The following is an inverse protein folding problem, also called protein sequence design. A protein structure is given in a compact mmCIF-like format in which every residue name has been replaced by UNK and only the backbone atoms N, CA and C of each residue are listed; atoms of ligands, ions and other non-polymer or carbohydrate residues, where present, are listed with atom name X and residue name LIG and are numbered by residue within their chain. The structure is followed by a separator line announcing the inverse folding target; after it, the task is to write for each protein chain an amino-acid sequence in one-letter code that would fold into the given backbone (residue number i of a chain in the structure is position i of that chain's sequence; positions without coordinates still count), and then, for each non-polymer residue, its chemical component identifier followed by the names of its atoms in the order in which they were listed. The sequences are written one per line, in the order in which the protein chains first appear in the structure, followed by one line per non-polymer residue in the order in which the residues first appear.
data_IF_663124240257
#
_entry.id   IF_663124240257
#
_cell.length_a   1.000
_cell.length_b   1.000
_cell.length_c   1.000
_cell.angle_alpha   90.00
_cell.angle_beta   90.00
_cell.angle_gamma   90.00
#
_symmetry.space_group_name_H-M   'P 1'
#
loop_
_entity.id
_entity.type
_entity.pdbx_description
1 polymer ?
#
# COMPACT_ATOMS: atom_id res chain seq x y z
N UNK A 1 29.90 -1.35 -31.02
CA UNK A 1 30.79 -2.32 -32.20
C UNK A 1 30.60 -3.66 -31.29
N UNK A 2 31.46 -3.93 -30.43
CA UNK A 2 31.44 -5.10 -29.39
C UNK A 2 30.35 -5.91 -29.06
N UNK A 3 28.55 -5.25 -29.24
CA UNK A 3 27.50 -5.93 -28.93
C UNK A 3 27.42 -6.90 -30.15
N UNK A 4 27.89 -5.81 -31.19
CA UNK A 4 27.10 -6.20 -32.72
C UNK A 4 26.07 -5.49 -33.55
N UNK A 5 25.96 -4.20 -32.40
CA UNK A 5 24.69 -3.19 -32.69
C UNK A 5 25.25 -1.89 -33.36
N UNK A 6 24.79 -1.12 -34.18
CA UNK A 6 25.00 -0.16 -34.69
C UNK A 6 24.71 1.35 -33.98
N UNK A 7 25.94 2.15 -33.71
CA UNK A 7 25.53 3.22 -33.02
C UNK A 7 25.61 4.53 -33.73
N UNK A 8 24.94 5.23 -33.13
CA UNK A 8 23.94 6.56 -33.51
C UNK A 8 24.46 7.79 -32.55
N UNK A 9 25.00 8.68 -32.39
CA UNK A 9 25.69 9.82 -31.14
C UNK A 9 26.46 9.91 -31.32
N UNK A 10 26.91 10.70 -30.01
CA UNK A 10 25.83 11.24 -29.35
C UNK A 10 25.16 12.33 -30.10
N UNK A 11 23.85 12.56 -30.36
CA UNK A 11 23.01 13.22 -30.68
C UNK A 11 22.52 14.76 -29.66
N UNK A 12 21.95 15.69 -30.15
CA UNK A 12 21.87 16.58 -28.88
C UNK A 12 20.25 16.34 -29.31
N UNK A 13 19.47 16.16 -28.28
CA UNK A 13 18.05 15.79 -27.63
C UNK A 13 17.13 16.41 -28.03
N UNK A 14 17.23 18.35 -27.92
CA UNK A 14 16.81 19.26 -27.73
C UNK A 14 16.98 20.31 -29.31
N UNK A 15 17.42 19.31 -30.10
CA UNK A 15 17.49 19.47 -31.85
C UNK A 15 16.61 18.91 -32.39
N UNK A 16 15.35 18.96 -32.61
CA UNK A 16 14.30 18.28 -33.19
C UNK A 16 14.83 17.55 -34.93
N UNK A 17 15.82 18.43 -35.48
CA UNK A 17 15.46 18.10 -36.49
C UNK A 17 16.87 17.40 -36.67
N UNK A 18 17.85 17.17 -36.18
CA UNK A 18 19.09 16.42 -35.76
C UNK A 18 18.27 14.42 -35.35
N UNK A 19 17.22 14.68 -34.32
CA UNK A 19 16.26 13.75 -34.20
C UNK A 19 16.06 12.77 -34.88
N UNK A 20 15.02 13.35 -35.47
CA UNK A 20 14.17 13.50 -36.58
C UNK A 20 14.83 12.59 -37.98
N UNK A 21 16.13 12.82 -38.24
CA UNK A 21 17.02 12.60 -39.09
C UNK A 21 17.67 11.53 -38.62
N UNK A 22 18.31 11.42 -37.07
CA UNK A 22 18.73 10.22 -36.67
C UNK A 22 17.47 8.98 -36.66
N UNK A 23 16.39 8.94 -36.11
CA UNK A 23 15.32 8.25 -35.96
C UNK A 23 14.45 7.67 -36.84
N UNK A 24 14.77 8.48 -38.22
CA UNK A 24 14.71 8.30 -39.80
C UNK A 24 15.32 6.95 -40.15
N UNK A 25 16.97 7.37 -40.07
CA UNK A 25 17.93 6.49 -40.07
C UNK A 25 17.60 5.09 -39.39
N UNK A 26 17.23 5.10 -38.06
CA UNK A 26 17.51 4.20 -37.25
C UNK A 26 16.00 3.05 -37.53
N UNK A 27 15.18 4.03 -37.90
CA UNK A 27 13.52 2.94 -38.85
C UNK A 27 13.80 2.39 -39.71
N UNK A 28 14.77 2.75 -40.80
CA UNK A 28 15.02 2.37 -42.31
C UNK A 28 16.59 0.93 -41.70
N UNK A 29 16.89 1.17 -40.75
CA UNK A 29 18.55 0.17 -41.04
C UNK A 29 17.59 -1.05 -40.43
N UNK A 30 18.30 -2.14 -41.13
CA UNK A 30 18.10 -3.38 -41.18
C UNK A 30 18.67 -4.04 -39.57
N UNK A 31 18.58 -4.19 -38.43
CA UNK A 31 19.15 -4.92 -37.33
C UNK A 31 19.30 -3.81 -36.35
N UNK A 32 19.76 -4.14 -35.23
CA UNK A 32 19.40 -3.96 -33.75
C UNK A 32 20.29 -2.06 -33.64
N UNK A 33 19.62 -1.40 -33.63
CA UNK A 33 20.76 0.09 -33.45
C UNK A 33 20.37 0.89 -32.00
N UNK A 34 21.55 1.16 -31.71
CA UNK A 34 21.48 2.30 -30.32
C UNK A 34 21.30 3.71 -30.80
N UNK A 35 20.24 4.50 -30.73
CA UNK A 35 20.75 5.64 -30.66
C UNK A 35 20.84 6.24 -29.46
N UNK A 36 21.94 7.28 -29.24
CA UNK A 36 22.45 7.86 -28.13
C UNK A 36 22.05 8.90 -28.09
N UNK A 37 20.87 9.96 -27.22
CA UNK A 37 20.49 11.24 -27.61
C UNK A 37 20.62 11.59 -26.14
N UNK A 38 21.24 12.82 -25.99
CA UNK A 38 22.02 13.83 -24.70
C UNK A 38 20.88 14.92 -24.75
N UNK A 39 19.80 14.64 -23.51
CA UNK A 39 19.47 15.59 -22.91
C UNK A 39 19.76 16.37 -21.57
N UNK A 40 19.13 17.65 -21.57
CA UNK A 40 18.87 18.04 -20.18
C UNK A 40 17.80 18.37 -19.61
N UNK A 41 17.42 17.81 -18.30
CA UNK A 41 16.10 17.72 -17.74
C UNK A 41 15.81 18.50 -17.24
N UNK A 42 14.33 19.04 -17.53
CA UNK A 42 14.01 20.58 -17.25
C UNK A 42 14.29 21.33 -18.14
N UNK A 43 15.11 21.26 -19.56
CA UNK A 43 15.46 21.90 -20.45
C UNK A 43 13.72 22.53 -21.31
N UNK A 44 14.39 24.14 -21.15
CA UNK A 44 13.31 24.87 -21.68
C UNK A 44 12.19 25.80 -20.80
N UNK A 45 12.33 25.17 -19.17
CA UNK A 45 11.64 25.63 -17.77
C UNK A 45 12.68 25.48 -16.60
N UNK A 46 13.66 27.37 -16.83
CA UNK A 46 14.08 27.31 -15.81
C UNK A 46 14.08 27.37 -14.39
N UNK A 47 12.38 26.78 -13.76
CA UNK A 47 12.32 26.76 -12.12
C UNK A 47 12.58 25.31 -12.51
N UNK A 48 12.71 24.26 -13.02
CA UNK A 48 13.16 23.08 -13.56
C UNK A 48 14.50 22.70 -13.18
N UNK A 49 15.05 23.44 -14.65
CA UNK A 49 16.80 23.63 -14.23
C UNK A 49 17.18 23.41 -13.32
N UNK A 50 17.05 24.74 -12.26
CA UNK A 50 17.35 24.94 -10.87
C UNK A 50 17.00 24.68 -10.01
N UNK A 51 15.62 23.19 -10.24
CA UNK A 51 15.73 22.74 -8.71
C UNK A 51 16.18 21.30 -8.36
N UNK A 52 17.04 21.56 -7.31
CA UNK A 52 17.57 20.84 -6.73
C UNK A 52 17.69 19.21 -6.42
N UNK A 53 15.84 18.61 -6.36
CA UNK A 53 15.93 17.55 -5.81
C UNK A 53 15.74 16.80 -7.08
N UNK A 54 15.06 16.93 -7.99
CA UNK A 54 14.45 15.82 -8.99
C UNK A 54 13.60 16.95 -10.20
N UNK A 55 14.28 17.93 -9.98
CA UNK A 55 14.03 18.88 -11.38
C UNK A 55 12.68 19.08 -11.99
N UNK A 56 11.92 18.35 -10.94
CA UNK A 56 10.13 18.69 -11.30
C UNK A 56 10.25 17.68 -12.01
N UNK A 57 10.14 16.21 -11.94
CA UNK A 57 10.27 15.51 -12.78
C UNK A 57 8.89 14.85 -12.30
N UNK A 58 8.15 15.24 -11.12
CA UNK A 58 6.57 14.95 -11.04
C UNK A 58 5.76 16.51 -10.34
N UNK A 59 5.03 17.24 -10.62
CA UNK A 59 4.76 17.88 -10.15
C UNK A 59 3.30 18.42 -9.95
N UNK A 60 2.49 18.85 -8.77
CA UNK A 60 1.32 19.19 -9.07
C UNK A 60 0.85 20.44 -10.16
N UNK A 61 -0.02 21.10 -9.52
CA UNK A 61 -0.54 22.75 -10.30
C UNK A 61 0.77 23.47 -10.08
N UNK A 62 1.29 23.99 -10.62
CA UNK A 62 2.51 25.51 -10.37
C UNK A 62 2.01 26.46 -11.06
N UNK A 63 2.60 27.71 -10.70
CA UNK A 63 2.33 28.64 -11.32
C UNK A 63 3.39 28.30 -12.80
N UNK A 64 3.19 29.15 -13.75
CA UNK A 64 3.87 28.43 -15.30
C UNK A 64 5.30 29.12 -15.43
N UNK A 65 5.40 30.40 -14.59
CA UNK A 65 6.35 31.56 -14.58
C UNK A 65 7.32 30.86 -13.82
N UNK A 66 6.96 31.09 -12.55
CA UNK A 66 7.28 30.89 -10.86
C UNK A 66 7.76 29.36 -10.80
N UNK A 67 6.99 28.36 -11.46
CA UNK A 67 7.56 27.26 -10.62
C UNK A 67 7.04 27.11 -9.13
N UNK A 68 6.45 28.02 -8.90
CA UNK A 68 5.81 27.59 -7.58
C UNK A 68 4.37 26.97 -7.36
N UNK A 69 4.59 25.87 -6.55
CA UNK A 69 3.17 25.30 -5.86
C UNK A 69 1.99 26.15 -5.99
N UNK A 70 1.08 25.64 -6.74
CA UNK A 70 -0.30 26.21 -6.03
C UNK A 70 -1.11 25.62 -5.42
N UNK A 71 -1.55 26.50 -4.06
CA UNK A 71 -2.29 25.98 -2.99
C UNK A 71 -1.65 25.65 -1.76
N UNK A 72 -2.06 25.40 -0.37
CA UNK A 72 -2.13 24.74 0.87
C UNK A 72 -1.59 23.22 0.31
N UNK A 73 -0.27 22.94 0.94
CA UNK A 73 0.02 21.51 0.85
C UNK A 73 -0.46 20.66 2.12
N UNK A 74 -1.53 20.12 1.97
CA UNK A 74 -2.06 19.35 3.61
C UNK A 74 -0.95 18.44 3.31
N UNK A 75 -0.64 17.63 5.03
CA UNK A 75 0.15 17.05 5.60
C UNK A 75 -0.53 15.56 4.41
N UNK A 76 0.61 14.97 4.19
CA UNK A 76 0.61 13.39 3.62
C UNK A 76 0.74 12.45 4.34
N UNK A 77 0.76 11.10 3.95
CA UNK A 77 0.88 9.83 4.63
C UNK A 77 2.47 9.80 4.35
N UNK A 78 3.50 9.88 3.23
CA UNK A 78 4.36 9.80 3.32
C UNK A 78 5.19 11.01 4.15
N UNK A 79 4.70 12.21 4.66
CA UNK A 79 5.58 13.48 5.33
C UNK A 79 4.88 12.96 7.34
N UNK A 80 4.19 12.31 7.32
CA UNK A 80 3.64 11.69 8.55
C UNK A 80 5.01 10.24 8.52
N UNK A 81 5.32 9.66 7.66
CA UNK A 81 5.93 8.62 8.24
C UNK A 81 7.28 9.44 7.96
N UNK A 82 7.46 10.27 7.12
CA UNK A 82 9.03 11.06 7.21
C UNK A 82 9.58 11.45 8.24
N UNK A 83 8.59 12.36 8.99
CA UNK A 83 8.62 12.83 10.60
C UNK A 83 8.70 11.91 11.64
N UNK A 84 8.39 11.12 11.48
CA UNK A 84 8.31 9.78 12.39
C UNK A 84 9.53 9.02 12.09
N UNK A 85 9.86 9.02 10.88
CA UNK A 85 11.08 8.04 10.88
C UNK A 85 12.68 8.97 11.26
N UNK A 86 12.64 10.08 11.30
CA UNK A 86 13.37 11.14 11.79
C UNK A 86 13.31 11.00 13.17
N UNK A 87 12.52 11.29 13.64
CA UNK A 87 12.33 11.12 15.63
C UNK A 87 12.62 10.23 16.07
N UNK A 88 12.32 8.64 15.22
CA UNK A 88 13.04 7.66 15.88
C UNK A 88 14.40 7.20 15.76
N UNK A 89 14.92 7.50 14.81
CA UNK A 89 16.31 8.15 14.32
C UNK A 89 17.10 8.57 15.08
N UNK A 90 16.80 10.10 15.53
CA UNK A 90 17.59 10.74 16.93
C UNK A 90 17.35 10.28 18.37
N UNK A 91 16.40 8.61 18.30
CA UNK A 91 16.30 8.02 19.63
C UNK A 91 17.44 6.75 19.33
N UNK A 92 17.74 6.44 18.74
CA UNK A 92 18.39 5.07 17.75
C UNK A 92 19.18 5.18 16.94
N UNK A 93 20.25 4.57 17.21
CA UNK A 93 21.56 5.03 15.81
C UNK A 93 21.85 3.63 15.26
N UNK A 94 20.91 2.69 15.74
CA UNK A 94 20.69 1.73 14.65
C UNK A 94 20.44 1.38 13.63
N UNK A 95 19.21 2.90 13.52
CA UNK A 95 18.05 2.92 12.12
C UNK A 95 19.47 3.50 11.37
N UNK A 96 18.80 2.76 10.04
CA UNK A 96 19.40 2.96 8.95
C UNK A 96 18.39 3.12 7.78
N UNK A 97 18.40 4.24 6.69
CA UNK A 97 17.35 3.93 6.15
C UNK A 97 18.00 3.86 4.73
N UNK A 98 17.32 2.74 3.68
CA UNK A 98 17.85 2.38 2.42
C UNK A 98 16.19 2.74 1.20
N UNK A 99 17.22 3.31 0.35
CA UNK A 99 15.87 3.55 -0.76
C UNK A 99 16.16 3.01 -2.20
N UNK A 100 15.14 2.81 -3.04
CA UNK A 100 16.03 2.43 -4.53
C UNK A 100 15.87 3.94 -5.33
N UNK A 101 16.57 4.87 -5.47
CA UNK A 101 16.41 5.72 -6.28
C UNK A 101 15.19 6.93 -6.18
N UNK A 102 14.42 6.89 -4.67
CA UNK A 102 13.55 7.35 -4.52
C UNK A 102 13.20 8.56 -3.37
N UNK A 103 14.38 8.58 -2.76
CA UNK A 103 14.89 9.46 -1.27
C UNK A 103 13.58 10.70 -1.27
N UNK A 104 13.21 11.60 -2.20
CA UNK A 104 12.33 12.39 -1.88
C UNK A 104 10.56 11.57 -1.73
N UNK A 105 10.67 11.32 -2.85
CA UNK A 105 9.15 10.52 -3.25
C UNK A 105 8.80 9.70 -1.86
N UNK A 106 9.69 8.80 -1.22
CA UNK A 106 9.40 8.26 -0.01
C UNK A 106 9.49 8.35 1.39
N UNK A 107 9.94 9.62 0.98
CA UNK A 107 10.16 10.62 2.46
C UNK A 107 11.37 10.51 2.98
N UNK A 108 12.40 9.68 2.42
CA UNK A 108 13.83 9.81 3.21
C UNK A 108 14.60 11.00 3.14
N UNK A 109 14.11 12.12 1.99
CA UNK A 109 15.12 12.96 1.93
C UNK A 109 15.85 13.71 2.93
N UNK A 110 14.42 13.89 4.42
CA UNK A 110 14.50 14.44 5.21
C UNK A 110 15.49 13.64 6.48
N UNK A 111 15.52 12.51 6.35
CA UNK A 111 16.37 11.59 6.95
C UNK A 111 17.79 11.58 6.45
N UNK A 112 18.19 11.48 5.31
CA UNK A 112 19.25 11.67 4.48
C UNK A 112 20.30 13.44 4.96
N UNK A 113 19.42 14.20 4.35
CA UNK A 113 20.01 15.35 5.40
C UNK A 113 20.34 15.62 6.76
N UNK A 114 19.95 14.63 7.46
CA UNK A 114 19.99 14.71 9.02
C UNK A 114 21.21 13.67 9.49
N UNK A 115 20.65 12.35 8.94
CA UNK A 115 21.86 10.89 8.91
C UNK A 115 22.37 10.89 7.82
N UNK A 116 23.44 11.08 7.41
CA UNK A 116 23.72 10.82 5.84
C UNK A 116 24.72 9.65 5.90
N UNK A 117 25.44 9.55 6.89
CA UNK A 117 26.10 8.43 7.27
C UNK A 117 25.58 7.12 7.27
N UNK A 118 23.99 7.42 7.99
CA UNK A 118 22.94 6.05 8.14
C UNK A 118 21.65 6.08 6.94
N UNK A 119 22.28 6.61 5.42
CA UNK A 119 21.22 6.98 4.65
C UNK A 119 21.98 6.06 3.14
N UNK A 120 21.39 5.23 2.12
CA UNK A 120 21.90 4.64 1.40
C UNK A 120 20.77 4.80 0.28
N UNK A 121 20.94 4.93 -0.79
CA UNK A 121 20.49 5.37 -1.99
C UNK A 121 21.16 4.14 -2.91
N UNK A 122 20.65 2.86 -3.47
CA UNK A 122 21.35 1.96 -4.17
C UNK A 122 20.72 1.81 -5.46
N UNK A 123 20.31 3.45 -5.76
CA UNK A 123 19.54 3.28 -7.26
C UNK A 123 18.58 2.44 -7.66
N UNK A 124 18.11 2.32 -9.05
CA UNK A 124 16.91 1.69 -9.20
C UNK A 124 17.03 0.05 -9.50
N UNK A 125 17.67 -0.67 -7.95
CA UNK A 125 18.28 -1.82 -7.92
C UNK A 125 17.22 -2.06 -6.05
N UNK A 126 16.17 -2.63 -6.33
CA UNK A 126 15.23 -3.00 -5.10
C UNK A 126 15.64 -4.68 -4.72
N UNK A 127 16.27 -5.45 -5.19
CA UNK A 127 16.57 -6.62 -5.08
C UNK A 127 18.16 -6.33 -4.43
N UNK A 128 18.88 -5.68 -4.33
CA UNK A 128 20.12 -4.79 -3.64
C UNK A 128 19.94 -4.54 -2.41
N UNK A 129 18.43 -3.56 -2.46
CA UNK A 129 18.41 -3.07 -1.10
C UNK A 129 17.86 -3.72 -0.37
N UNK A 130 16.89 -4.95 -0.53
CA UNK A 130 16.53 -6.13 0.02
C UNK A 130 17.43 -6.84 1.12
N UNK A 131 18.94 -7.05 0.01
CA UNK A 131 20.12 -7.45 0.70
C UNK A 131 21.01 -7.09 1.13
N UNK A 132 21.03 -5.75 0.69
CA UNK A 132 21.74 -5.13 1.78
C UNK A 132 21.70 -4.54 3.15
N UNK A 133 19.80 -4.44 3.15
CA UNK A 133 18.94 -4.46 4.42
C UNK A 133 19.64 -5.43 5.05
N UNK A 134 19.24 -6.76 4.87
CA UNK A 134 19.41 -8.18 5.05
C UNK A 134 21.07 -7.90 5.69
N UNK A 135 22.36 -7.91 5.05
CA UNK A 135 23.65 -7.50 5.33
C UNK A 135 23.77 -6.59 6.67
N UNK A 136 22.85 -5.39 6.69
CA UNK A 136 23.34 -4.41 7.94
C UNK A 136 21.99 -4.97 8.98
N UNK A 137 21.43 -5.76 9.17
CA UNK A 137 20.47 -5.99 10.12
C UNK A 137 21.07 -7.78 10.45
N UNK A 138 22.41 -8.31 9.62
CA UNK A 138 23.28 -9.21 10.64
C UNK A 138 24.43 -8.55 11.10
N UNK A 139 24.82 -7.25 10.90
CA UNK A 139 25.87 -6.21 11.40
C UNK A 139 25.18 -5.74 12.74
N UNK A 140 23.71 -6.19 13.32
CA UNK A 140 23.01 -5.31 14.08
C UNK A 140 22.70 -3.99 14.24
N UNK A 141 22.54 -3.72 13.27
CA UNK A 141 21.54 -2.30 12.52
C UNK A 141 19.81 -2.94 12.55
N UNK A 142 19.24 -1.57 12.51
CA UNK A 142 17.93 -1.85 12.03
C UNK A 142 17.28 -1.18 10.69
N UNK A 143 17.11 -1.82 9.58
CA UNK A 143 16.76 -1.46 8.39
C UNK A 143 15.79 -0.63 8.10
N UNK A 144 15.24 0.67 7.73
CA UNK A 144 14.31 0.82 7.26
C UNK A 144 14.37 1.01 5.61
N UNK A 145 13.55 0.18 4.77
CA UNK A 145 13.79 -0.01 3.37
C UNK A 145 12.27 0.46 2.42
N UNK A 146 12.68 2.08 2.53
CA UNK A 146 11.62 2.61 1.69
C UNK A 146 11.04 2.51 0.58
N UNK A 147 10.29 2.39 -0.28
CA UNK A 147 9.79 2.04 -1.80
C UNK A 147 8.49 2.03 -2.17
N UNK A 148 8.28 2.55 -3.51
CA UNK A 148 6.67 2.05 -3.47
C UNK A 148 6.75 0.82 -3.51
N UNK A 149 5.25 0.38 -3.42
CA UNK A 149 4.52 -0.78 -3.11
C UNK A 149 4.52 -1.71 -4.07
N UNK A 150 4.35 -1.01 -5.67
CA UNK A 150 4.49 -1.51 -6.96
C UNK A 150 5.72 -2.42 -7.00
N UNK A 151 7.07 -1.84 -6.83
CA UNK A 151 8.48 -2.31 -7.04
C UNK A 151 8.95 -2.32 -6.01
N UNK A 152 8.19 -3.22 -5.26
CA UNK A 152 8.52 -4.17 -4.05
C UNK A 152 8.55 -5.85 -4.69
N UNK A 153 7.86 -5.78 -5.76
CA UNK A 153 6.98 -6.72 -6.95
C UNK A 153 8.92 -7.64 -7.39
N UNK A 154 9.94 -6.33 -7.28
CA UNK A 154 11.13 -6.99 -8.14
C UNK A 154 12.36 -7.56 -6.99
N UNK A 155 11.47 -7.37 -5.09
CA UNK A 155 12.94 -7.81 -4.53
C UNK A 155 11.99 -8.90 -3.71
N UNK A 156 10.88 -9.79 -4.03
CA UNK A 156 10.16 -10.33 -3.00
C UNK A 156 11.03 -11.77 -2.80
N UNK A 157 11.95 -12.35 -3.49
CA UNK A 157 12.72 -13.61 -3.36
C UNK A 157 13.46 -13.06 -2.77
N UNK A 158 14.46 -12.11 -2.17
CA UNK A 158 15.17 -11.61 -1.33
C UNK A 158 14.24 -10.78 0.33
N UNK A 159 13.20 -10.82 -0.07
CA UNK A 159 12.44 -10.74 1.44
C UNK A 159 12.43 -11.94 2.08
N UNK A 160 12.01 -13.16 0.92
CA UNK A 160 12.15 -14.45 1.50
C UNK A 160 13.39 -15.25 1.56
N UNK A 161 14.22 -15.11 0.86
CA UNK A 161 15.37 -15.38 1.13
C UNK A 161 16.51 -15.33 1.87
N UNK A 162 16.97 -13.32 1.88
CA UNK A 162 18.04 -12.74 2.43
C UNK A 162 17.26 -12.56 4.03
N UNK A 163 15.93 -12.45 4.11
CA UNK A 163 15.59 -11.07 5.20
C UNK A 163 14.54 -12.31 6.02
N UNK A 164 13.69 -13.38 5.57
CA UNK A 164 12.14 -13.95 6.13
C UNK A 164 13.08 -15.42 6.79
N UNK A 165 13.88 -16.14 5.63
CA UNK A 165 14.34 -17.07 6.07
C UNK A 165 15.57 -17.15 7.31
N UNK A 166 16.26 -16.02 7.33
CA UNK A 166 17.09 -15.35 8.33
C UNK A 166 16.16 -14.74 9.72
N UNK A 167 15.40 -14.54 9.95
CA UNK A 167 14.20 -14.53 10.42
C UNK A 167 14.87 -12.44 11.07
N UNK A 168 15.59 -11.63 10.30
CA UNK A 168 16.27 -9.98 10.61
C UNK A 168 15.08 -9.13 10.54
N UNK A 169 15.41 -8.81 11.52
CA UNK A 169 14.79 -7.19 12.19
C UNK A 169 14.81 -6.25 10.90
N UNK A 170 13.92 -6.22 9.80
CA UNK A 170 14.03 -5.31 8.60
C UNK A 170 12.78 -4.46 8.38
N UNK A 171 12.82 -3.19 8.29
CA UNK A 171 11.37 -2.41 8.49
C UNK A 171 10.90 -2.75 7.06
N UNK A 172 9.94 -2.72 6.06
CA UNK A 172 10.06 -2.85 4.77
C UNK A 172 8.42 -1.32 4.84
N UNK A 173 8.93 -0.39 4.58
CA UNK A 173 7.89 0.84 3.97
C UNK A 173 7.47 1.08 2.62
N UNK A 174 5.94 0.70 2.82
CA UNK A 174 5.71 1.03 1.15
C UNK A 174 4.32 1.66 1.57
N UNK A 175 4.73 2.80 0.57
CA UNK A 175 4.45 4.21 -0.01
C UNK A 175 3.11 3.65 -1.23
N UNK A 176 2.61 4.39 -1.38
CA UNK A 176 1.33 4.51 -2.70
C UNK A 176 0.89 2.78 -2.82
N UNK A 177 0.64 2.42 -1.54
CA UNK A 177 -0.16 0.71 -1.29
C UNK A 177 -1.26 0.97 -2.01
N UNK A 178 -2.01 0.00 -2.17
CA UNK A 178 -3.29 0.23 -2.35
C UNK A 178 -3.25 0.46 -4.14
N UNK A 179 -4.63 0.81 -4.29
CA UNK A 179 -5.22 1.99 -5.30
C UNK A 179 -4.50 3.22 -5.71
N UNK A 180 -3.48 3.48 -6.35
CA UNK A 180 -2.96 5.02 -7.01
C UNK A 180 -3.72 5.62 -7.85
N UNK A 181 -4.34 5.29 -8.53
CA UNK A 181 -5.54 6.02 -9.68
C UNK A 181 -4.77 6.21 -10.79
N UNK A 182 -4.58 7.87 -10.83
CA UNK A 182 -3.81 8.44 -11.73
C UNK A 182 -2.63 7.97 -12.54
N UNK A 183 -1.46 7.41 -11.46
CA UNK A 183 -0.48 7.23 -11.86
C UNK A 183 -0.35 5.76 -12.77
N UNK A 184 -1.60 5.23 -13.07
CA UNK A 184 -1.87 4.17 -14.05
C UNK A 184 -1.68 2.73 -13.89
N UNK A 185 -1.84 1.79 -14.70
CA UNK A 185 -1.56 0.45 -13.91
C UNK A 185 -0.70 -0.10 -13.44
N UNK A 186 0.96 0.35 -13.70
CA UNK A 186 2.11 -0.27 -13.05
C UNK A 186 2.34 0.81 -11.77
N UNK A 187 1.56 0.82 -11.17
CA UNK A 187 2.23 2.34 -9.76
C UNK A 187 0.79 1.94 -9.36
N UNK A 188 -0.25 1.26 -9.34
CA UNK A 188 -0.97 0.31 -8.42
C UNK A 188 -0.63 -0.80 -7.68
N UNK A 189 -0.59 -0.29 -6.13
CA UNK A 189 0.37 -0.90 -5.22
C UNK A 189 -0.47 -2.20 -4.35
N UNK A 190 -1.41 -3.05 -5.22
CA UNK A 190 -2.78 -3.64 -4.97
C UNK A 190 -2.02 -5.05 -5.00
N UNK A 191 -0.92 -5.59 -4.86
CA UNK A 191 -0.06 -6.92 -4.61
C UNK A 191 0.41 -6.88 -3.65
N UNK A 192 1.11 -5.91 -2.82
CA UNK A 192 1.53 -5.74 -1.85
C UNK A 192 1.34 -7.01 -0.66
N UNK A 193 -0.01 -6.93 -0.24
CA UNK A 193 -0.65 -7.89 0.83
C UNK A 193 -0.63 -9.45 0.51
N UNK A 194 -0.90 -9.49 -0.70
CA UNK A 194 -1.17 -10.94 -1.58
C UNK A 194 0.07 -11.78 -1.68
N UNK A 195 1.58 -10.87 -2.12
CA UNK A 195 2.82 -11.57 -2.03
C UNK A 195 3.41 -11.25 -0.42
N UNK A 196 3.27 -10.42 0.26
CA UNK A 196 3.74 -10.78 1.67
C UNK A 196 3.16 -11.42 2.70
N UNK A 197 1.89 -11.86 2.18
CA UNK A 197 1.41 -12.82 3.74
C UNK A 197 1.52 -14.19 3.20
N UNK A 198 2.17 -14.87 2.07
CA UNK A 198 3.02 -15.60 1.54
C UNK A 198 4.20 -16.03 2.34
N UNK A 199 4.85 -14.86 3.31
CA UNK A 199 6.14 -14.92 3.70
C UNK A 199 6.19 -15.01 4.88
N UNK A 200 7.07 -16.55 4.97
CA UNK A 200 6.65 -16.51 6.99
C UNK A 200 7.46 -16.22 7.62
N UNK A 201 6.78 -15.73 8.69
CA UNK A 201 7.21 -14.40 10.02
C UNK A 201 6.92 -13.50 9.87
N UNK A 202 6.41 -12.85 8.43
CA UNK A 202 5.93 -11.27 7.65
C UNK A 202 5.14 -10.85 8.88
N UNK A 203 5.05 -9.21 9.68
CA UNK A 203 4.00 -8.61 10.50
C UNK A 203 3.98 -7.71 8.97
N UNK A 204 2.70 -7.49 8.90
CA UNK A 204 1.94 -6.04 8.04
C UNK A 204 0.83 -5.84 9.13
N UNK A 205 1.55 -4.04 8.56
CA UNK A 205 0.46 -2.95 9.14
C UNK A 205 0.29 -2.29 8.12
N UNK A 206 -1.34 -2.02 8.72
CA UNK A 206 -2.12 -1.16 7.53
C UNK A 206 -2.81 0.02 8.30
N UNK A 207 -2.17 0.99 8.40
CA UNK A 207 -2.75 1.94 9.23
C UNK A 207 -4.22 2.90 8.46
N UNK A 208 -5.20 2.97 9.46
CA UNK A 208 -6.09 3.52 8.75
C UNK A 208 -6.21 5.26 8.71
N UNK A 209 -5.01 5.41 9.46
CA UNK A 209 -4.58 7.31 9.89
C UNK A 209 -3.53 7.49 9.91
N UNK A 210 -3.37 8.76 9.83
CA UNK A 210 -1.69 9.48 10.88
C UNK A 210 -1.35 8.87 12.04
N UNK A 211 -2.37 8.72 12.88
CA UNK A 211 -1.82 8.76 14.11
C UNK A 211 -1.67 6.77 14.08
N UNK A 212 -2.52 5.75 13.30
CA UNK A 212 -2.30 4.77 13.51
C UNK A 212 -0.68 4.67 12.77
N UNK A 213 -0.46 5.11 11.50
CA UNK A 213 0.82 5.41 10.89
C UNK A 213 1.83 5.64 11.71
N UNK A 214 1.98 6.70 12.57
CA UNK A 214 2.73 6.96 13.54
C UNK A 214 2.95 5.81 14.50
N UNK A 215 2.11 5.43 15.04
CA UNK A 215 1.77 4.58 15.96
C UNK A 215 2.55 2.90 15.83
N UNK A 216 1.98 2.13 14.71
CA UNK A 216 2.47 1.20 13.85
C UNK A 216 4.01 1.31 13.08
N UNK A 217 4.43 1.95 12.61
CA UNK A 217 6.09 2.35 12.58
C UNK A 217 6.55 2.26 13.51
N UNK A 218 6.31 2.70 14.55
CA UNK A 218 7.12 2.71 15.97
C UNK A 218 6.95 1.25 16.50
N UNK A 219 5.88 0.49 16.58
CA UNK A 219 5.98 -1.16 16.37
C UNK A 219 6.74 -1.14 15.81
N UNK A 220 6.63 -1.33 14.66
CA UNK A 220 7.40 -1.95 13.67
C UNK A 220 9.16 -2.36 13.85
N UNK A 221 9.26 -1.10 14.20
CA UNK A 221 11.19 -1.03 14.93
C UNK A 221 11.23 -1.58 15.93
N UNK A 222 10.10 -2.08 16.69
CA UNK A 222 10.63 -3.23 17.95
C UNK A 222 10.22 -4.74 17.81
N UNK A 223 9.68 -4.64 16.55
CA UNK A 223 10.05 -6.30 15.98
C UNK A 223 11.52 -6.90 15.97
N UNK A 224 11.78 -7.59 16.55
CA UNK A 224 13.09 -8.16 16.16
C UNK A 224 12.99 -9.84 15.61
N UNK A 225 11.83 -10.13 15.91
CA UNK A 225 11.62 -11.67 15.47
C UNK A 225 11.93 -12.16 13.94
N UNK A 226 11.59 -11.11 12.95
CA UNK A 226 11.36 -11.10 11.15
C UNK A 226 11.02 -9.52 10.78
N UNK A 227 10.79 -10.02 10.11
CA UNK A 227 10.48 -9.02 8.76
C UNK A 227 9.07 -8.28 9.48
N UNK A 228 9.20 -6.98 9.45
CA UNK A 228 7.62 -5.94 9.14
C UNK A 228 7.37 -5.08 7.92
N UNK A 229 6.21 -4.92 7.30
CA UNK A 229 5.87 -4.01 6.24
C UNK A 229 4.86 -3.21 6.97
N UNK A 230 4.91 -1.76 6.72
CA UNK A 230 4.50 -0.57 7.17
C UNK A 230 3.88 -0.13 5.65
N UNK A 231 2.42 -0.36 5.67
CA UNK A 231 1.92 0.12 4.20
C UNK A 231 0.70 1.16 4.73
N UNK A 232 1.35 2.28 3.32
CA UNK A 232 0.16 3.63 3.00
C UNK A 232 -0.36 4.30 1.70
N UNK A 233 -1.64 4.94 1.60
CA UNK A 233 -1.93 4.48 -0.02
C UNK A 233 -1.27 6.22 -0.33
N UNK A 234 -0.98 6.82 -1.37
CA UNK A 234 -0.82 7.59 -1.77
C UNK A 234 -1.84 8.84 -1.40
N UNK A 235 -1.39 10.33 -1.17
CA UNK A 235 -2.21 11.39 -0.89
C UNK A 235 -2.22 12.07 0.26
N UNK A 236 -2.81 12.89 0.54
CA UNK A 236 -3.43 13.56 1.72
C UNK A 236 -3.60 12.11 3.04
N UNK A 237 -3.09 12.93 4.69
CA UNK A 237 -3.75 12.09 5.44
C UNK A 237 -5.38 12.08 5.47
N UNK A 238 -5.59 10.94 6.09
CA UNK A 238 -7.26 11.03 6.23
C UNK A 238 -7.25 11.27 7.22
N UNK A 239 -8.50 11.61 8.04
CA UNK A 239 -9.20 12.48 9.39
C UNK A 239 -8.20 11.30 10.59
N UNK A 240 -7.86 11.61 11.57
CA UNK A 240 -7.61 10.70 12.73
C UNK A 240 -8.76 9.93 13.04
N UNK A 241 -9.35 8.47 13.41
CA UNK A 241 -9.85 8.31 14.07
C UNK A 241 -9.84 7.59 14.81
N UNK A 242 -10.82 7.73 16.25
CA UNK A 242 -10.48 7.17 17.59
C UNK A 242 -11.36 5.58 17.56
N UNK A 243 -10.88 4.68 18.23
CA UNK A 243 -11.63 3.80 18.29
C UNK A 243 -13.04 3.75 19.39
N UNK A 244 -13.46 2.88 19.16
CA UNK A 244 -14.94 2.96 20.20
C UNK A 244 -14.45 2.04 21.41
N UNK A 245 -13.81 1.29 20.96
CA UNK A 245 -13.07 0.32 21.87
C UNK A 245 -11.88 -0.53 21.38
N UNK A 246 -10.72 -1.10 21.60
CA UNK A 246 -9.67 -1.59 21.81
C UNK A 246 -9.20 -2.78 22.69
N UNK A 247 -9.52 -3.87 21.42
CA UNK A 247 -9.37 -5.75 22.24
C UNK A 247 -8.50 -5.88 22.61
N UNK A 248 -7.89 -7.15 23.74
CA UNK A 248 -6.73 -7.36 24.16
C UNK A 248 -5.52 -7.86 22.86
N UNK A 249 -5.42 -8.01 21.85
CA UNK A 249 -4.60 -8.11 20.87
C UNK A 249 -4.83 -7.24 20.28
N UNK A 250 -5.21 -5.82 20.71
CA UNK A 250 -5.17 -4.95 19.62
C UNK A 250 -6.08 -4.47 18.40
N UNK A 251 -6.97 -5.05 18.24
CA UNK A 251 -7.39 -4.69 16.86
C UNK A 251 -8.58 -3.85 17.60
N UNK A 252 -8.80 -2.63 16.91
CA UNK A 252 -9.68 -1.57 17.44
C UNK A 252 -11.10 -1.85 16.64
N UNK A 253 -12.31 -1.40 17.63
CA UNK A 253 -13.14 -1.24 17.14
C UNK A 253 -13.81 -0.09 17.10
N UNK A 254 -14.09 0.28 15.62
CA UNK A 254 -14.36 1.76 14.99
C UNK A 254 -15.92 1.98 14.71
N UNK A 255 -16.53 0.99 14.77
CA UNK A 255 -17.91 0.78 15.42
C UNK A 255 -18.73 -0.45 15.36
N UNK A 256 -19.52 0.04 16.32
CA UNK A 256 -20.75 -0.94 16.89
C UNK A 256 -22.29 -0.88 16.01
N UNK A 257 -22.80 -1.68 15.73
CA UNK A 257 -24.01 -1.44 15.50
C UNK A 257 -24.90 -1.00 16.51
N UNK A 258 -25.77 -0.18 16.04
CA UNK A 258 -26.90 0.32 16.86
C UNK A 258 -28.48 -0.16 16.92
N UNK A 259 -29.18 -1.52 16.17
CA UNK A 259 -29.74 -1.82 16.37
C UNK A 259 -30.40 -2.39 17.17
N UNK A 260 -31.30 -2.01 18.14
CA UNK A 260 -32.18 -2.60 18.93
C UNK A 260 -32.35 -4.62 18.62
N UNK A 261 -32.02 -5.32 19.35
CA UNK A 261 -31.51 -6.65 19.57
C UNK A 261 -32.59 -7.25 19.14
N UNK A 262 -33.08 -7.33 18.13
CA UNK A 262 -34.29 -8.12 18.36
C UNK A 262 -33.14 -9.93 17.54
N UNK A 263 -34.76 -11.12 17.84
CA UNK A 263 -33.66 -12.20 17.49
C UNK A 263 -33.57 -12.75 15.92
N UNK A 264 -34.01 -11.63 14.97
CA UNK A 264 -33.74 -12.15 14.00
C UNK A 264 -33.01 -10.94 13.11
N UNK A 265 -32.46 -10.02 13.54
CA UNK A 265 -31.37 -8.95 13.16
C UNK A 265 -30.04 -9.56 12.44
N UNK A 266 -30.09 -9.15 10.93
CA UNK A 266 -28.26 -10.06 10.94
C UNK A 266 -27.34 -9.29 11.06
N UNK A 267 -26.31 -10.10 11.73
CA UNK A 267 -24.88 -9.73 12.14
C UNK A 267 -24.06 -9.64 11.38
N UNK A 268 -23.22 -8.74 10.92
CA UNK A 268 -22.39 -8.46 9.93
C UNK A 268 -20.99 -8.04 10.42
N UNK A 269 -20.39 -8.68 10.29
CA UNK A 269 -18.28 -7.83 10.94
C UNK A 269 -17.69 -7.77 9.48
N UNK A 270 -18.00 -6.70 9.58
CA UNK A 270 -16.94 -5.80 8.72
C UNK A 270 -15.21 -5.66 9.18
N UNK A 271 -14.31 -6.51 8.55
CA UNK A 271 -13.08 -6.70 9.10
C UNK A 271 -12.58 -5.41 7.99
N UNK A 272 -12.09 -3.72 8.28
CA UNK A 272 -11.63 -3.38 7.38
C UNK A 272 -10.26 -3.00 7.27
N UNK A 273 -9.93 -3.13 6.01
CA UNK A 273 -8.01 -2.84 6.14
C UNK A 273 -7.27 -0.97 5.37
N UNK A 274 -6.82 -0.65 6.79
CA UNK A 274 -5.68 0.19 6.58
C UNK A 274 -7.24 1.09 6.34
N UNK A 275 -6.85 2.05 5.36
CA UNK A 275 -7.42 3.37 4.61
C UNK A 275 -8.77 3.23 4.03
N UNK A 276 -9.40 1.47 4.36
CA UNK A 276 -10.48 1.44 4.07
C UNK A 276 -11.44 1.54 4.95
N UNK A 277 -11.57 2.17 6.05
CA UNK A 277 -12.04 1.73 7.45
C UNK A 277 -13.05 3.21 7.42
N UNK A 278 -12.71 4.60 6.85
CA UNK A 278 -13.84 5.34 6.66
C UNK A 278 -14.83 5.08 6.41
N UNK A 279 -14.52 4.43 4.57
CA UNK A 279 -15.88 3.86 3.88
C UNK A 279 -16.56 2.37 4.13
N UNK A 280 -15.86 1.99 5.42
CA UNK A 280 -16.43 0.73 5.96
C UNK A 280 -17.16 1.09 7.10
N UNK A 281 -17.19 2.45 7.43
CA UNK A 281 -17.99 2.93 9.17
C UNK A 281 -18.99 3.20 8.02
N UNK A 282 -19.21 4.40 6.91
CA UNK A 282 -20.24 5.28 5.83
C UNK A 282 -21.11 3.27 5.09
N UNK A 283 -20.55 2.31 4.98
CA UNK A 283 -21.10 1.23 4.72
C UNK A 283 -22.16 0.77 6.05
N UNK A 284 -21.40 0.64 6.96
CA UNK A 284 -22.06 0.20 8.17
C UNK A 284 -23.27 1.28 8.81
N UNK A 285 -23.22 2.24 8.62
CA UNK A 285 -23.91 3.43 8.44
C UNK A 285 -25.50 3.03 7.82
N UNK A 286 -25.31 2.99 6.36
CA UNK A 286 -26.13 2.72 5.41
C UNK A 286 -26.97 1.05 5.75
N UNK A 287 -26.31 0.19 5.67
CA UNK A 287 -26.47 -0.80 6.66
C UNK A 287 -27.37 -0.60 7.70
N UNK A 288 -27.18 -0.24 8.91
CA UNK A 288 -28.06 0.30 10.07
C UNK A 288 -29.11 0.59 9.50
N UNK A 289 -29.54 1.61 8.53
CA UNK A 289 -30.50 1.93 8.26
C UNK A 289 -31.51 0.87 7.23
N UNK A 290 -31.46 0.06 7.28
CA UNK A 290 -31.67 -1.16 6.41
C UNK A 290 -31.86 -2.49 7.77
N UNK A 291 -31.41 -1.94 8.95
CA UNK A 291 -32.21 -2.64 10.05
C UNK A 291 -30.99 -3.87 9.98
N UNK A 292 -29.61 -3.76 9.49
CA UNK A 292 -28.76 -4.65 9.91
C UNK A 292 -27.46 -4.22 10.46
N UNK A 293 -27.47 -5.06 11.37
CA UNK A 293 -26.40 -4.90 13.13
C UNK A 293 -25.06 -4.87 11.91
N UNK A 294 -24.12 -3.96 12.92
CA UNK A 294 -23.24 -4.19 12.25
C UNK A 294 -21.40 -3.43 12.97
N UNK A 295 -20.88 -4.69 13.50
CA UNK A 295 -19.45 -4.12 13.26
C UNK A 295 -18.26 -4.37 12.54
N UNK A 296 -17.64 -2.86 12.85
CA UNK A 296 -16.64 -2.76 12.00
C UNK A 296 -15.20 -2.36 12.90
N UNK A 297 -14.41 -3.26 12.51
CA UNK A 297 -13.07 -3.49 13.03
C UNK A 297 -11.97 -3.23 12.28
N UNK A 298 -10.69 -2.65 12.43
CA UNK A 298 -9.12 -2.77 12.07
C UNK A 298 -8.43 -3.02 12.84
N UNK A 299 -7.95 -4.54 12.01
CA UNK A 299 -6.81 -5.30 12.63
C UNK A 299 -5.78 -4.66 13.25
N UNK A 300 -4.88 -2.74 12.62
CA UNK A 300 -3.89 -2.51 13.01
C UNK A 300 -2.74 -3.47 12.09
N UNK A 301 -2.23 -4.37 12.64
CA UNK A 301 -1.81 -5.86 12.18
C UNK A 301 -2.50 -6.81 11.20
N UNK A 302 -2.36 -6.63 10.22
CA UNK A 302 -3.44 -7.58 9.62
C UNK A 302 -2.53 -8.99 9.13
N UNK A 303 -1.49 -9.55 9.45
CA UNK A 303 -1.04 -10.48 9.39
C UNK A 303 0.26 -10.10 10.22
N UNK A 304 -0.13 -11.30 11.28
CA UNK A 304 -0.28 -12.65 11.43
C UNK A 304 -1.94 -12.03 12.11
N UNK A 305 -3.31 -12.72 11.33
CA UNK A 305 -4.41 -12.38 11.34
C UNK A 305 -4.61 -12.58 13.24
N UNK A 306 -5.30 -11.41 14.14
CA UNK A 306 -5.17 -11.49 15.19
C UNK A 306 -6.70 -12.76 15.57
N UNK A 307 -6.35 -13.18 17.32
CA UNK A 307 -7.62 -14.35 17.73
C UNK A 307 -8.65 -13.80 18.24
N UNK A 308 -9.15 -12.09 18.16
CA UNK A 308 -10.21 -11.65 18.62
C UNK A 308 -10.79 -11.25 17.13
N UNK A 309 -10.36 -11.08 16.09
CA UNK A 309 -10.95 -11.20 14.90
C UNK A 309 -11.73 -12.74 14.13
N UNK A 310 -10.87 -13.82 14.97
CA UNK A 310 -11.83 -15.17 14.57
C UNK A 310 -12.83 -15.28 15.84
N UNK A 311 -12.49 -14.87 16.97
CA UNK A 311 -13.55 -14.82 17.86
C UNK A 311 -15.19 -13.77 17.64
N UNK A 312 -14.61 -12.76 17.15
CA UNK A 312 -15.71 -12.22 16.50
C UNK A 312 -16.65 -12.14 15.61
N UNK A 313 -15.84 -13.21 14.28
CA UNK A 313 -16.47 -13.96 13.54
C UNK A 313 -17.50 -15.21 13.70
N UNK A 314 -16.88 -15.61 14.90
CA UNK A 314 -17.98 -17.12 15.51
C UNK A 314 -19.34 -16.35 15.86
N UNK A 315 -19.58 -14.71 16.35
CA UNK A 315 -20.71 -14.54 16.47
C UNK A 315 -21.59 -13.30 15.93
N UNK A 316 -21.12 -13.87 14.39
CA UNK A 316 -22.03 -13.11 13.48
C UNK A 316 -22.31 -13.98 12.24
N UNK A 317 -23.46 -13.69 11.61
CA UNK A 317 -23.98 -14.28 10.51
C UNK A 317 -23.05 -14.06 9.02
N UNK A 318 -21.82 -13.10 9.05
CA UNK A 318 -21.35 -12.81 7.95
C UNK A 318 -20.20 -12.09 8.16
N UNK A 319 -19.04 -12.49 7.66
CA UNK A 319 -17.87 -11.36 7.69
C UNK A 319 -17.57 -11.14 6.44
N UNK A 320 -17.01 -10.03 6.40
CA UNK A 320 -16.98 -8.41 5.27
C UNK A 320 -15.58 -8.76 5.59
N UNK A 321 -14.20 -8.61 4.74
CA UNK A 321 -13.17 -8.02 4.07
C UNK A 321 -13.70 -6.72 3.58
N UNK A 322 -12.61 -5.78 3.88
CA UNK A 322 -12.76 -4.60 2.86
C UNK A 322 -10.92 -4.18 2.51
N UNK A 323 -10.65 -4.35 1.78
CA UNK A 323 -9.18 -4.16 1.38
C UNK A 323 -8.81 -3.01 0.16
N UNK A 324 -8.15 -2.19 -0.13
CA UNK A 324 -7.75 -1.72 -1.41
C UNK A 324 -6.14 -2.30 -1.89
N UNK A 325 -6.62 -3.68 -1.48
CA UNK A 325 -5.52 -4.87 -2.01
C UNK A 325 -6.15 -5.66 -2.99
N UNK A 326 -5.77 -6.80 -3.52
CA UNK A 326 -6.15 -8.02 -4.43
C UNK A 326 -7.12 -8.99 -3.20
N UNK A 327 -8.34 -8.95 -4.01
CA UNK A 327 -9.52 -10.47 -3.17
C UNK A 327 -8.62 -11.68 -3.11
N UNK A 328 -8.19 -11.69 -4.23
CA UNK A 328 -7.27 -13.15 -4.38
C UNK A 328 -6.08 -13.00 -3.81
N UNK A 329 -5.68 -13.98 -2.69
CA UNK A 329 -4.29 -14.10 -1.95
C UNK A 329 -4.20 -12.80 -0.92
N UNK A 330 -5.35 -11.53 -0.85
CA UNK A 330 -5.50 -10.72 0.40
C UNK A 330 -5.30 -10.99 1.60
N UNK A 331 -5.50 -10.23 2.60
CA UNK A 331 -6.20 -10.59 3.72
C UNK A 331 -7.29 -11.04 4.01
N UNK A 332 -8.42 -10.51 3.05
CA UNK A 332 -9.79 -12.19 3.51
C UNK A 332 -9.64 -13.36 2.81
N UNK A 333 -8.40 -13.56 2.46
CA UNK A 333 -8.03 -14.71 2.00
C UNK A 333 -7.38 -15.48 3.31
N UNK A 334 -6.72 -14.57 3.64
CA UNK A 334 -5.86 -15.27 5.40
C UNK A 334 -6.58 -15.26 6.42
N UNK A 335 -7.90 -14.26 6.53
CA UNK A 335 -9.08 -14.52 7.91
C UNK A 335 -9.50 -16.08 7.17
N UNK A 336 -9.80 -16.34 5.95
CA UNK A 336 -10.79 -17.33 5.41
C UNK A 336 -10.18 -18.65 5.89
N UNK A 337 -9.08 -18.17 6.19
CA UNK A 337 -7.67 -19.69 6.38
C UNK A 337 -8.09 -19.73 7.64
N UNK A 338 -7.83 -18.37 8.61
CA UNK A 338 -7.51 -18.48 9.82
C UNK A 338 -9.02 -18.90 10.82
N UNK A 339 -10.19 -18.71 10.15
CA UNK A 339 -11.32 -19.15 10.44
C UNK A 339 -11.74 -20.82 10.05
N UNK A 340 -11.41 -21.31 9.01
CA UNK A 340 -11.28 -22.56 8.62
C UNK A 340 -10.44 -23.76 9.32
N UNK A 341 -9.00 -22.94 10.14
CA UNK A 341 -8.23 -23.75 10.63
C UNK A 341 -8.66 -23.49 12.55
N UNK A 342 -9.48 -22.63 12.53
CA UNK A 342 -10.42 -22.71 13.93
C UNK A 342 -11.82 -23.38 14.25
N UNK A 343 -12.26 -23.51 12.99
CA UNK A 343 -13.55 -24.42 12.61
C UNK A 343 -14.64 -23.37 13.05
N UNK A 344 -14.40 -22.24 12.47
CA UNK A 344 -15.55 -21.25 12.63
C UNK A 344 -15.97 -21.43 10.55
N UNK A 345 -17.41 -21.75 10.86
CA UNK A 345 -18.01 -21.64 9.85
C UNK A 345 -18.80 -20.23 8.98
N UNK A 346 -18.82 -19.28 9.49
CA UNK A 346 -19.34 -17.98 9.26
C UNK A 346 -18.83 -17.52 8.13
N UNK A 347 -19.94 -17.56 7.21
CA UNK A 347 -19.18 -17.32 5.89
C UNK A 347 -18.49 -16.10 5.19
N UNK A 348 -17.41 -15.95 4.86
CA UNK A 348 -16.71 -14.93 4.73
C UNK A 348 -16.91 -14.11 2.90
N UNK A 349 -17.26 -13.15 2.92
CA UNK A 349 -17.07 -12.17 1.64
C UNK A 349 -16.02 -11.37 1.77
N UNK A 350 -15.75 -10.62 0.56
CA UNK A 350 -14.46 -10.17 0.20
C UNK A 350 -14.73 -8.93 -0.62
N UNK A 351 -14.40 -7.59 -0.03
CA UNK A 351 -14.55 -6.73 -1.09
C UNK A 351 -13.01 -6.11 -1.31
N UNK A 352 -12.57 -5.99 -2.45
CA UNK A 352 -11.62 -5.63 -2.85
C UNK A 352 -10.90 -5.35 -4.13
N UNK A 353 -9.88 -5.39 -4.61
CA UNK A 353 -9.41 -5.23 -6.19
C UNK A 353 -9.77 -6.60 -7.02
N UNK A 354 -10.31 -6.83 -7.96
CA UNK A 354 -10.47 -7.79 -8.94
C UNK A 354 -9.17 -8.27 -9.41
N UNK A 355 -9.06 -9.13 -9.87
CA UNK A 355 -7.61 -9.99 -10.46
C UNK A 355 -7.37 -9.46 -11.97
N UNK A 356 -7.50 -8.07 -12.03
CA UNK A 356 -6.90 -7.68 -13.44
C UNK A 356 -6.48 -6.53 -13.18
N UNK A 357 -5.45 -5.54 -13.92
CA UNK A 357 -4.93 -4.71 -14.06
C UNK A 357 -5.86 -3.10 -14.47
N UNK A 358 -5.82 -2.49 -13.05
CA UNK A 358 -6.77 -1.31 -12.71
C UNK A 358 -6.45 -0.47 -14.01
N UNK A 359 -7.13 0.16 -15.10
CA UNK A 359 -7.19 1.23 -15.55
C UNK A 359 -6.83 3.03 -14.62
N UNK A 360 -6.48 3.63 -16.04
CA UNK A 360 -5.98 5.06 -15.29
C UNK A 360 -7.36 5.52 -15.13
N UNK A 361 -7.19 6.17 -14.21
CA UNK A 361 -8.11 7.09 -13.22
C UNK A 361 -8.12 8.02 -11.75
N UNK A 362 -8.61 8.38 -11.43
CA UNK A 362 -8.46 9.07 -10.30
C UNK A 362 -8.98 7.79 -9.11
N UNK A 363 -7.83 7.83 -7.85
CA UNK A 363 -8.69 6.87 -6.80
C UNK A 363 -9.99 6.57 -6.51
N UNK A 364 -10.60 7.34 -6.64
CA UNK A 364 -12.38 7.36 -6.20
C UNK A 364 -12.90 6.78 -7.42
N UNK A 365 -12.16 6.96 -8.89
CA UNK A 365 -13.21 6.17 -9.86
C UNK A 365 -12.84 4.91 -10.13
N UNK A 366 -11.64 4.65 -9.59
CA UNK A 366 -10.79 3.46 -9.71
C UNK A 366 -11.97 2.94 -8.23
N UNK A 367 -11.47 2.88 -7.38
CA UNK A 367 -12.31 2.41 -6.35
C UNK A 367 -13.85 2.43 -6.59
N UNK A 368 -14.68 3.16 -7.13
CA UNK A 368 -16.16 2.70 -7.86
C UNK A 368 -16.29 1.73 -8.52
N UNK A 369 -15.18 2.03 -9.64
CA UNK A 369 -15.32 0.62 -10.56
C UNK A 369 -15.06 -0.81 -9.73
N UNK A 370 -14.72 -0.76 -8.67
CA UNK A 370 -14.30 -1.87 -7.86
C UNK A 370 -15.60 -2.07 -6.93
N UNK A 371 -16.06 -1.37 -6.38
CA UNK A 371 -17.25 -1.74 -5.96
C UNK A 371 -16.86 -1.42 -4.59
N UNK A 372 -15.92 -0.38 -4.32
CA UNK A 372 -15.54 0.19 -2.88
C UNK A 372 -16.36 1.15 -2.49
N UNK A 373 -17.12 1.75 -3.34
CA UNK A 373 -17.78 2.93 -2.64
C UNK A 373 -18.71 2.50 -1.06
N UNK A 374 -18.81 2.94 -0.25
CA UNK A 374 -19.94 3.19 0.98
C UNK A 374 -21.28 2.49 0.16
N UNK A 375 -21.24 2.89 -0.74
CA UNK A 375 -23.52 3.14 -1.00
C UNK A 375 -23.02 1.20 -1.80
N UNK A 376 -21.66 1.27 -2.63
CA UNK A 376 -21.84 0.05 -3.37
C UNK A 376 -21.07 -1.25 -2.51
N UNK A 377 -20.98 -1.00 -1.57
CA UNK A 377 -20.53 -1.90 0.07
C UNK A 377 -21.43 -2.34 0.66
N UNK A 378 -22.09 -1.41 0.72
CA UNK A 378 -23.55 -1.44 1.75
C UNK A 378 -24.22 -2.55 1.11
N UNK A 379 -24.66 -1.97 -0.44
CA UNK A 379 -25.55 -2.91 -1.79
C UNK A 379 -25.11 -4.36 -1.80
N UNK A 380 -24.11 -4.97 -2.01
CA UNK A 380 -22.77 -6.32 -1.52
C UNK A 380 -23.53 -6.73 -1.00
N UNK A 381 -23.48 -6.26 0.27
CA UNK A 381 -23.58 -6.97 1.75
C UNK A 381 -24.70 -7.33 1.69
N UNK A 382 -25.83 -6.37 1.25
CA UNK A 382 -27.64 -6.47 1.55
C UNK A 382 -27.69 -7.57 0.84
N UNK A 383 -27.20 -7.58 -1.02
CA UNK A 383 -27.39 -9.11 -1.64
C UNK A 383 -26.80 -10.01 -0.88
N UNK A 384 -25.98 -10.20 -0.26
CA UNK A 384 -24.83 -11.49 0.17
C UNK A 384 -25.97 -12.36 1.41
N UNK A 385 -26.55 -11.08 1.99
CA UNK A 385 -27.49 -11.48 3.11
C UNK A 385 -28.60 -11.75 2.40
N UNK A 386 -29.16 -11.48 1.18
CA UNK A 386 -30.42 -12.36 1.06
C UNK A 386 -30.41 -13.64 0.63
N UNK A 387 -29.20 -13.57 -0.20
CA UNK A 387 -28.68 -15.10 -0.80
C UNK A 387 -28.68 -16.29 0.46
N UNK A 388 -28.16 -15.83 1.54
CA UNK A 388 -27.68 -16.23 2.57
C UNK A 388 -28.84 -16.88 3.69
N UNK A 389 -30.09 -15.94 3.59
CA UNK A 389 -31.44 -16.59 3.98
C UNK A 389 -31.94 -17.19 2.70
N UNK A 390 -31.87 -17.06 1.45
CA UNK A 390 -32.64 -18.13 0.69
C UNK A 390 -32.02 -19.13 1.07
N UNK A 391 -30.84 -19.49 0.84
CA UNK A 391 -30.39 -21.07 1.22
C UNK A 391 -30.50 -21.35 2.44
N UNK A 392 -30.86 -20.68 3.62
CA UNK A 392 -31.12 -21.39 4.59
C UNK A 392 -32.46 -22.07 4.54
N UNK A 393 -33.48 -21.02 3.96
CA UNK A 393 -35.06 -21.71 3.97
C UNK A 393 -34.68 -22.87 2.91
N UNK A 394 -33.82 -22.84 1.98
CA UNK A 394 -34.48 -24.02 0.91
C UNK A 394 -33.79 -25.13 1.34
N UNK A 395 -32.47 -25.42 2.34
CA UNK A 395 -32.57 -26.51 3.45
C UNK A 395 -33.69 -26.77 4.33
N UNK A 396 -34.09 -25.72 5.12
CA UNK A 396 -35.03 -26.30 6.34
C UNK A 396 -36.07 -26.50 5.60
N UNK A 397 -36.13 -26.62 4.26
CA UNK A 397 -37.41 -27.41 3.45
C UNK A 397 -37.23 -28.63 2.87
N UNK A 398 -35.96 -29.33 3.02
CA UNK A 398 -35.45 -30.72 2.45
C UNK A 398 -35.62 -31.21 3.80
N UNK A 399 -36.17 -31.02 4.52
CA UNK A 399 -35.74 -32.07 6.02
C UNK A 399 -36.90 -31.88 6.80
#
# INVERSE_FOLDING_TARGET
PELGMKYIGPINGHDIDSLVHALTYARDYDGPIIVHVVTEKGHGFAPAVNEPKDQMHSTGAIDPVTGVAKGTKQPGWTAAFSEELVAAAEKRDDIVAITAAMAGPTGLAPFQERFPERFFDVGIAEQHAMTSASGLALGGMHPVVAVYSTFLNRAVDQVIMDIALLKLPVTIVLDRSGVTGSDGASHNGVWDMALMSIVPGMHIAAPRDGARLRELFRESLEIESGPSVVRFPKGNLLPDMEAVDTLGDGVDILHYGEADAGEDIPEVLIVSIGAMSARSIEAAKLLGEQGVNVTVVDPRWVAPVASSVVALAADHDLVVTAEDGLVRGGIGSMISEALSAAEVDTPVRRLGVPGYFPKHGSRGEVLEEFGLTPELMAASISEWLENLTADANARGEEN
#
